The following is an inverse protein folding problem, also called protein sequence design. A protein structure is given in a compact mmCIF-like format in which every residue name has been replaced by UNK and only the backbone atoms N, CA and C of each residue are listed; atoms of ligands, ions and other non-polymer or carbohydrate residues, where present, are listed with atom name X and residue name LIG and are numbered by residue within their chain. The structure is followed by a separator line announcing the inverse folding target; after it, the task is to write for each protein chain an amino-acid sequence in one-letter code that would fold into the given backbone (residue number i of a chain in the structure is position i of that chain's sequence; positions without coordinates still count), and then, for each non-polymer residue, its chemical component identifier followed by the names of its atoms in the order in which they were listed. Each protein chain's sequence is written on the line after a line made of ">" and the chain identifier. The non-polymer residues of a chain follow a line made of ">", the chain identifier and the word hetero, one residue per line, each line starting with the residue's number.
data_IF_800857526818
#
_entry.id   IF_800857526818
#
_cell.length_a   1.000
_cell.length_b   1.000
_cell.length_c   1.000
_cell.angle_alpha   90.00
_cell.angle_beta   90.00
_cell.angle_gamma   90.00
#
_symmetry.space_group_name_H-M   'P 1'
#
loop_
_entity.id
_entity.type
_entity.pdbx_description
1 polymer ?
#
# COMPACT_ATOMS: atom_id res chain seq x y z
N UNK A 1 -12.74 8.63 -55.49
CA UNK A 1 -11.94 8.60 -54.01
C UNK A 1 -12.34 9.29 -53.01
N UNK A 2 -12.90 9.11 -52.69
CA UNK A 2 -13.74 9.50 -51.06
C UNK A 2 -12.31 8.34 -50.49
N UNK A 3 -11.68 8.83 -49.20
CA UNK A 3 -11.10 8.46 -48.02
C UNK A 3 -11.50 8.84 -46.77
N UNK A 4 -12.16 8.08 -46.28
CA UNK A 4 -12.80 8.34 -44.54
C UNK A 4 -11.01 8.59 -43.54
N UNK A 5 -11.28 9.76 -43.34
CA UNK A 5 -10.02 9.17 -42.47
C UNK A 5 -10.74 9.07 -41.17
N UNK A 6 -11.51 7.62 -40.29
CA UNK A 6 -11.83 7.62 -39.76
C UNK A 6 -10.55 7.36 -38.61
N UNK A 7 -10.44 8.45 -37.59
CA UNK A 7 -9.65 8.82 -36.75
C UNK A 7 -10.41 7.94 -35.42
N UNK A 8 -9.62 6.76 -34.93
CA UNK A 8 -10.36 6.22 -33.64
C UNK A 8 -9.63 6.95 -33.17
N UNK A 9 -10.22 8.06 -32.49
CA UNK A 9 -9.89 8.63 -31.07
C UNK A 9 -9.84 7.59 -29.93
N UNK A 10 -8.71 7.03 -29.62
CA UNK A 10 -8.21 6.10 -28.84
C UNK A 10 -8.74 7.22 -27.56
N UNK A 11 -10.12 6.58 -26.68
CA UNK A 11 -9.91 7.45 -25.31
C UNK A 11 -9.55 6.72 -24.72
N UNK A 12 -8.36 7.55 -24.37
CA UNK A 12 -7.44 6.80 -22.74
C UNK A 12 -8.10 7.29 -21.79
N UNK A 13 -8.12 5.90 -21.51
CA UNK A 13 -8.71 5.16 -20.39
C UNK A 13 -7.89 4.84 -19.58
N UNK A 14 -7.67 4.90 -18.01
CA UNK A 14 -6.48 4.56 -17.05
C UNK A 14 -6.86 3.34 -17.03
N UNK A 15 -5.86 2.03 -16.90
CA UNK A 15 -6.05 1.09 -16.82
C UNK A 15 -6.01 -0.04 -15.80
N UNK A 16 -6.33 1.54 -14.90
CA UNK A 16 -6.71 0.90 -13.40
C UNK A 16 -8.03 1.91 -13.10
N UNK A 17 -8.49 2.15 -14.16
CA UNK A 17 -10.09 2.40 -13.96
C UNK A 17 -10.02 4.08 -13.41
N UNK A 18 -8.92 4.84 -13.29
CA UNK A 18 -9.35 6.43 -12.43
C UNK A 18 -9.44 7.46 -13.77
N UNK A 19 -10.58 7.62 -13.38
CA UNK A 19 -11.32 8.68 -14.25
C UNK A 19 -10.74 10.43 -14.46
N UNK A 20 -10.09 9.83 -13.47
CA UNK A 20 -9.44 11.69 -13.12
C UNK A 20 -7.95 11.25 -12.81
N UNK A 21 -7.37 10.25 -13.81
CA UNK A 21 -5.93 10.29 -14.19
C UNK A 21 -5.32 11.25 -14.45
N UNK A 22 -4.31 11.86 -13.87
CA UNK A 22 -3.49 13.29 -14.59
C UNK A 22 -2.61 12.62 -15.54
N UNK A 23 -2.84 11.87 -16.61
CA UNK A 23 -1.88 10.78 -16.88
C UNK A 23 -2.75 11.03 -18.84
N UNK A 24 -4.48 11.36 -18.33
CA UNK A 24 -5.02 11.41 -18.78
C UNK A 24 -5.49 12.88 -19.56
N UNK A 25 -5.11 13.64 -19.31
CA UNK A 25 -4.57 15.21 -19.00
C UNK A 25 -3.55 15.62 -20.11
N UNK A 26 -3.55 16.42 -21.14
CA UNK A 26 -2.83 16.13 -22.30
C UNK A 26 -1.06 17.60 -21.74
N UNK A 27 -2.38 18.10 -20.65
CA UNK A 27 -0.97 18.78 -19.94
C UNK A 27 -0.55 18.62 -18.94
N UNK A 28 0.19 17.83 -18.76
CA UNK A 28 1.55 17.13 -17.75
C UNK A 28 2.91 18.60 -17.13
N UNK A 29 2.82 19.13 -16.74
CA UNK A 29 3.83 20.00 -16.15
C UNK A 29 5.27 19.23 -16.18
N UNK A 30 5.20 17.91 -16.10
CA UNK A 30 6.42 17.36 -16.13
C UNK A 30 6.99 16.69 -17.11
N UNK A 31 8.53 17.14 -17.26
CA UNK A 31 8.76 17.02 -18.74
C UNK A 31 8.23 15.21 -19.17
N UNK A 32 8.48 14.63 -20.05
CA UNK A 32 8.28 13.24 -20.27
C UNK A 32 9.78 12.64 -20.51
N UNK A 33 10.82 13.22 -20.48
CA UNK A 33 12.13 13.28 -20.64
C UNK A 33 12.61 11.95 -18.87
N UNK A 34 11.79 11.87 -17.91
CA UNK A 34 11.79 11.19 -16.98
C UNK A 34 11.05 10.02 -16.82
N UNK A 35 10.12 9.75 -18.01
CA UNK A 35 9.10 8.64 -18.07
C UNK A 35 9.75 7.53 -19.36
N UNK A 36 10.90 7.95 -19.76
CA UNK A 36 11.51 7.15 -21.07
C UNK A 36 11.77 5.82 -20.95
N UNK A 37 11.94 5.27 -19.32
CA UNK A 37 12.71 4.27 -19.52
C UNK A 37 11.89 3.04 -18.64
N UNK A 38 10.51 2.69 -18.95
CA UNK A 38 9.82 1.47 -18.43
C UNK A 38 8.21 1.73 -19.20
N UNK A 39 7.97 1.31 -20.12
CA UNK A 39 6.80 0.91 -20.96
C UNK A 39 5.96 2.10 -21.56
N UNK A 40 6.06 1.89 -22.96
CA UNK A 40 5.77 2.47 -23.65
C UNK A 40 3.95 2.32 -24.09
N UNK A 41 3.23 2.13 -23.03
CA UNK A 41 2.03 1.08 -23.35
C UNK A 41 0.79 2.24 -22.95
N UNK A 42 -0.14 2.41 -24.43
CA UNK A 42 -0.96 3.43 -24.43
C UNK A 42 -2.19 2.99 -23.44
N UNK A 43 -2.32 4.03 -22.65
CA UNK A 43 -3.45 4.02 -21.36
C UNK A 43 -2.80 3.65 -19.83
N UNK A 44 -1.21 3.31 -19.79
CA UNK A 44 -1.11 3.04 -18.94
C UNK A 44 -0.74 4.22 -18.20
N UNK A 45 -1.17 4.77 -16.86
CA UNK A 45 -0.95 5.58 -16.08
C UNK A 45 0.18 5.00 -14.60
N UNK A 46 1.27 6.15 -14.51
CA UNK A 46 2.06 5.39 -13.52
C UNK A 46 1.34 5.90 -12.06
N UNK A 47 0.69 6.94 -12.25
CA UNK A 47 -0.24 7.16 -10.64
C UNK A 47 -1.13 6.08 -9.89
N UNK A 48 -1.08 4.71 -10.95
CA UNK A 48 -2.33 4.08 -10.10
C UNK A 48 -2.11 2.94 -10.33
N UNK A 49 -0.21 2.38 -10.56
CA UNK A 49 0.13 0.99 -10.76
C UNK A 49 0.86 1.08 -9.45
N UNK A 50 1.12 0.00 -8.65
CA UNK A 50 2.20 -0.23 -8.42
C UNK A 50 3.32 -0.36 -9.17
N UNK A 51 4.26 0.59 -8.52
CA UNK A 51 5.68 0.76 -9.19
C UNK A 51 6.95 -0.36 -9.09
N UNK A 52 6.37 -1.63 -8.31
CA UNK A 52 7.54 -2.81 -8.20
C UNK A 52 7.03 -3.88 -9.68
N UNK A 53 5.89 -3.95 -9.46
CA UNK A 53 5.25 -5.08 -10.59
C UNK A 53 4.34 -4.51 -11.27
N UNK A 54 4.51 -2.79 -11.77
CA UNK A 54 3.42 -2.64 -12.71
C UNK A 54 2.13 -3.43 -12.97
N UNK A 55 1.42 -3.85 -12.05
CA UNK A 55 -0.54 -4.27 -12.14
C UNK A 55 -0.91 -2.99 -11.32
N UNK A 56 -2.00 -3.18 -11.56
CA UNK A 56 -2.92 -2.24 -11.21
C UNK A 56 -3.64 -2.09 -9.50
N UNK A 57 -3.35 -1.22 -8.74
CA UNK A 57 -3.87 -1.25 -7.34
C UNK A 57 -5.31 -1.41 -7.08
N UNK A 58 -5.89 -2.58 -6.82
CA UNK A 58 -7.59 -2.50 -6.88
C UNK A 58 -7.93 -1.50 -5.12
N UNK A 59 -8.59 -1.04 -5.52
CA UNK A 59 -9.22 0.13 -4.80
C UNK A 59 -10.58 -0.63 -3.77
N UNK A 60 -10.37 -1.66 -3.94
CA UNK A 60 -11.45 -2.74 -2.87
C UNK A 60 -10.58 -2.83 -1.68
N UNK A 61 -11.96 -2.76 -1.07
CA UNK A 61 -11.66 -2.51 0.24
C UNK A 61 -10.18 -1.64 1.02
N UNK A 62 -10.89 0.01 0.82
CA UNK A 62 -10.21 0.70 1.36
C UNK A 62 -8.95 1.47 1.24
N UNK A 63 -7.83 0.70 0.53
CA UNK A 63 -6.93 1.19 0.13
C UNK A 63 -6.01 0.18 1.00
N UNK A 64 -6.23 -0.76 1.58
CA UNK A 64 -5.40 -1.40 2.91
C UNK A 64 -4.16 -2.09 2.10
N UNK A 65 -4.09 -2.54 0.89
CA UNK A 65 -3.24 -3.33 0.35
C UNK A 65 -1.82 -2.74 -0.29
N UNK A 66 -2.33 -1.42 -0.51
CA UNK A 66 -1.44 -0.81 -0.79
C UNK A 66 -0.71 0.64 -0.12
N UNK A 67 0.68 1.55 -0.12
CA UNK A 67 1.23 2.19 0.02
C UNK A 67 1.36 3.39 -1.27
N UNK A 68 0.97 4.81 -0.58
CA UNK A 68 1.37 5.93 -1.18
C UNK A 68 2.32 6.44 -1.41
N UNK A 69 3.48 7.23 -1.71
CA UNK A 69 4.67 8.03 -1.45
C UNK A 69 3.81 9.45 -0.94
N UNK A 70 3.88 10.22 0.25
CA UNK A 70 3.55 11.42 0.25
C UNK A 70 4.13 12.37 0.37
N UNK A 71 5.70 12.19 -0.03
CA UNK A 71 6.91 13.14 -0.19
C UNK A 71 6.54 13.55 -1.02
N UNK A 72 7.08 15.36 -0.39
CA UNK A 72 7.11 16.14 -1.52
C UNK A 72 8.23 16.11 -2.12
N UNK A 73 8.51 16.40 -3.31
CA UNK A 73 9.95 16.64 -4.21
C UNK A 73 9.48 17.51 -5.42
N UNK A 74 10.45 18.62 -4.91
CA UNK A 74 10.65 19.68 -5.93
C UNK A 74 9.29 20.78 -5.96
N UNK A 75 8.64 20.02 -5.02
CA UNK A 75 7.38 21.19 -5.47
C UNK A 75 5.60 20.33 -4.87
N UNK A 76 6.30 18.76 -5.70
CA UNK A 76 4.96 18.19 -5.82
C UNK A 76 5.17 16.93 -4.89
N UNK A 77 3.94 16.42 -4.43
CA UNK A 77 3.77 15.33 -3.94
C UNK A 77 4.31 13.95 -5.19
N UNK A 78 5.16 13.21 -4.39
CA UNK A 78 5.97 11.73 -5.00
C UNK A 78 4.80 10.80 -5.90
N UNK A 79 3.86 10.78 -5.10
CA UNK A 79 2.18 10.14 -5.41
C UNK A 79 2.49 8.42 -5.75
N UNK A 80 3.85 7.76 -6.17
CA UNK A 80 3.65 6.88 -6.59
C UNK A 80 3.15 5.94 -5.32
N UNK A 81 2.58 4.65 -6.16
CA UNK A 81 2.07 3.98 -5.19
C UNK A 81 2.75 2.26 -5.26
N UNK A 82 2.73 1.48 -3.97
CA UNK A 82 3.18 -0.03 -4.34
C UNK A 82 2.25 -0.94 -3.76
N UNK A 83 1.37 -1.83 -3.71
CA UNK A 83 1.10 -3.06 -3.18
C UNK A 83 2.38 -3.58 -1.50
N UNK A 84 1.38 -3.44 -0.73
CA UNK A 84 2.36 -3.91 0.79
C UNK A 84 3.08 -5.33 0.49
N UNK A 85 2.40 -5.79 -0.38
CA UNK A 85 2.82 -7.59 -0.17
C UNK A 85 4.27 -7.00 -1.07
N UNK A 86 4.50 -6.24 -2.50
CA UNK A 86 5.36 -6.04 -3.27
C UNK A 86 6.16 -5.26 -2.12
N UNK A 87 6.13 -4.50 -1.85
CA UNK A 87 7.31 -4.23 -1.19
C UNK A 87 7.70 -4.69 0.08
N UNK A 88 7.01 -5.37 0.92
CA UNK A 88 7.35 -6.34 1.73
C UNK A 88 8.56 -7.48 0.76
N UNK A 89 8.39 -7.81 -0.18
CA UNK A 89 8.95 -9.17 -0.71
C UNK A 89 10.08 -8.94 -1.37
N UNK A 90 10.33 -7.10 -1.39
CA UNK A 90 11.32 -6.70 -2.36
C UNK A 90 12.50 -5.53 -1.96
N UNK A 91 12.12 -6.09 -0.77
CA UNK A 91 12.51 -5.34 0.69
C UNK A 91 12.51 -3.88 0.84
N UNK A 92 11.59 -3.19 0.14
CA UNK A 92 11.33 -1.91 0.39
C UNK A 92 10.32 -1.69 1.29
N UNK A 93 9.71 -2.33 2.32
CA UNK A 93 8.97 -2.28 3.21
C UNK A 93 9.02 -3.29 4.78
N UNK A 94 9.07 -2.63 5.89
CA UNK A 94 8.95 -3.25 7.51
C UNK A 94 10.71 -3.23 7.88
N UNK A 95 11.00 -4.00 8.84
CA UNK A 95 12.84 -4.39 9.29
C UNK A 95 13.30 -4.56 7.99
N UNK A 96 14.60 -3.57 7.42
CA UNK A 96 14.79 -4.61 6.72
C UNK A 96 17.04 -3.67 6.98
N UNK A 97 17.79 -4.97 6.51
CA UNK A 97 19.40 -5.09 7.54
C UNK A 97 20.54 -3.82 5.82
N UNK A 98 21.07 -4.01 6.07
CA UNK A 98 22.20 -3.43 5.50
C UNK A 98 22.43 -2.10 5.10
N UNK A 99 22.62 -1.16 4.02
CA UNK A 99 23.23 -0.30 3.57
C UNK A 99 21.03 0.66 3.55
N UNK A 100 20.39 -0.01 3.28
CA UNK A 100 18.85 0.23 3.19
C UNK A 100 18.54 0.83 4.57
N UNK A 101 18.75 0.05 5.80
CA UNK A 101 18.22 0.10 6.82
C UNK A 101 17.26 0.44 7.49
N UNK A 102 15.99 -0.20 6.81
CA UNK A 102 14.63 0.22 7.16
C UNK A 102 14.04 -0.17 8.52
N UNK A 103 13.30 0.67 9.53
CA UNK A 103 12.95 0.03 10.65
C UNK A 103 11.12 0.68 10.78
N UNK A 104 10.36 -0.40 10.44
CA UNK A 104 9.24 -0.63 10.19
C UNK A 104 8.45 0.88 8.99
N UNK A 105 9.64 0.51 8.27
CA UNK A 105 9.41 1.81 7.23
C UNK A 105 8.90 1.34 5.59
N UNK A 106 8.86 2.05 5.00
CA UNK A 106 8.44 1.65 3.47
C UNK A 106 9.85 3.21 2.22
N UNK A 107 10.16 2.05 1.95
CA UNK A 107 11.11 3.47 1.24
C UNK A 107 10.57 3.32 -0.59
N UNK A 108 10.14 4.50 -0.94
CA UNK A 108 10.12 4.97 -2.23
C UNK A 108 10.93 4.97 -3.38
N UNK A 109 10.82 3.37 -4.13
CA UNK A 109 11.56 3.46 -5.46
C UNK A 109 11.95 4.61 -6.03
N UNK A 110 11.14 5.46 -6.48
CA UNK A 110 11.03 6.80 -7.55
C UNK A 110 12.08 8.23 -6.18
N UNK A 111 11.83 8.27 -4.98
CA UNK A 111 12.16 9.52 -4.69
C UNK A 111 13.19 9.27 -3.82
N UNK A 112 13.25 7.43 -3.22
CA UNK A 112 13.95 7.28 -1.99
C UNK A 112 13.29 7.67 -1.14
N UNK A 113 12.60 8.68 -0.59
CA UNK A 113 11.44 9.13 0.51
C UNK A 113 11.31 7.51 1.19
N UNK A 114 11.41 8.21 2.74
CA UNK A 114 10.91 6.84 3.58
C UNK A 114 9.93 7.32 4.46
N UNK A 115 8.25 6.06 4.09
CA UNK A 115 7.22 6.43 5.05
C UNK A 115 7.31 5.54 6.14
N UNK A 116 6.90 6.15 7.36
CA UNK A 116 6.56 5.33 8.69
C UNK A 116 5.57 4.06 8.42
N UNK A 117 5.54 2.97 8.87
CA UNK A 117 4.59 2.10 8.34
C UNK A 117 3.74 1.96 9.54
N UNK A 118 3.99 1.99 11.20
CA UNK A 118 3.38 1.87 12.18
C UNK A 118 2.13 2.49 11.82
N UNK A 119 1.69 3.60 11.60
CA UNK A 119 0.37 4.04 11.56
C UNK A 119 -0.84 3.28 10.02
N UNK A 120 0.29 2.81 9.38
CA UNK A 120 -0.15 2.22 8.16
C UNK A 120 -0.74 0.57 8.88
N UNK A 121 0.10 -0.09 9.70
CA UNK A 121 -0.12 -1.14 10.21
C UNK A 121 -1.53 -0.83 11.45
N UNK A 122 -1.06 0.18 12.12
CA UNK A 122 -2.83 0.08 12.78
C UNK A 122 -3.76 0.22 12.39
N UNK A 123 -3.99 0.85 10.84
CA UNK A 123 -5.18 1.19 10.45
C UNK A 123 -5.51 -0.13 10.09
N UNK A 124 -4.48 -0.76 9.03
CA UNK A 124 -5.03 -1.81 8.45
C UNK A 124 -5.70 -2.93 9.90
N UNK A 125 -5.19 -2.91 11.22
CA UNK A 125 -5.86 -3.49 12.45
C UNK A 125 -7.15 -3.00 12.70
N UNK A 126 -7.50 -2.14 12.65
CA UNK A 126 -8.62 -1.10 12.75
C UNK A 126 -9.84 -1.16 11.79
N UNK A 127 -9.52 -1.77 10.34
CA UNK A 127 -10.39 -1.51 9.14
C UNK A 127 -11.23 -3.28 9.50
N UNK A 128 -9.62 -4.20 10.06
CA UNK A 128 -10.25 -5.75 10.32
C UNK A 128 -11.35 -5.88 11.13
N UNK A 129 -11.76 -5.01 11.95
CA UNK A 129 -13.31 -5.22 12.28
C UNK A 129 -14.35 -5.04 11.88
N UNK A 130 -14.21 -4.50 10.85
CA UNK A 130 -15.65 -3.94 9.83
C UNK A 130 -15.04 -4.77 8.65
N UNK A 131 -14.50 -5.84 8.85
CA UNK A 131 -14.52 -6.74 7.58
C UNK A 131 -15.09 -8.36 8.10
N UNK A 132 -15.91 -8.76 7.28
CA UNK A 132 -16.63 -9.93 7.94
C UNK A 132 -15.71 -11.31 7.11
N UNK A 133 -15.00 -11.31 6.29
CA UNK A 133 -14.03 -12.42 6.00
C UNK A 133 -13.01 -12.79 7.11
N UNK A 134 -12.97 -14.05 7.56
CA UNK A 134 -11.85 -14.64 8.73
C UNK A 134 -10.70 -14.67 7.25
N UNK A 135 -10.42 -15.10 6.40
CA UNK A 135 -9.30 -15.10 5.53
C UNK A 135 -8.89 -13.67 4.95
N UNK A 136 -9.79 -12.59 5.06
CA UNK A 136 -9.12 -11.21 4.64
C UNK A 136 -8.31 -10.97 6.00
N UNK A 137 -8.92 -11.03 7.28
CA UNK A 137 -8.59 -10.42 8.56
C UNK A 137 -7.40 -11.34 8.69
N UNK A 138 -7.39 -12.71 8.43
CA UNK A 138 -6.09 -13.29 8.28
C UNK A 138 -4.86 -13.04 8.04
N UNK A 139 -4.99 -12.48 6.68
CA UNK A 139 -4.23 -12.04 5.46
C UNK A 139 -3.57 -10.67 5.56
N UNK A 140 -4.65 -9.48 6.37
CA UNK A 140 -3.77 -8.08 6.66
C UNK A 140 -3.40 -8.23 8.39
N UNK A 141 -3.92 -9.40 9.02
CA UNK A 141 -2.86 -9.55 10.35
C UNK A 141 -1.07 -9.87 9.91
N UNK A 142 -1.33 -11.11 8.83
CA UNK A 142 -0.23 -11.09 8.35
C UNK A 142 0.89 -9.95 7.94
N UNK A 143 0.21 -9.39 6.97
CA UNK A 143 1.08 -8.26 6.59
C UNK A 143 1.19 -7.52 7.78
N UNK A 144 0.29 -6.83 8.59
CA UNK A 144 0.83 -6.25 9.86
C UNK A 144 1.97 -6.88 10.44
N UNK A 145 1.81 -8.23 11.08
CA UNK A 145 3.41 -8.70 11.50
C UNK A 145 4.44 -8.94 10.63
N UNK A 146 4.11 -8.96 9.42
CA UNK A 146 5.35 -8.77 8.40
C UNK A 146 6.07 -7.13 8.55
N UNK A 147 5.40 -6.35 8.66
CA UNK A 147 5.69 -4.72 8.61
C UNK A 147 6.44 -4.65 9.85
N UNK A 148 5.83 -5.12 10.84
CA UNK A 148 6.36 -4.52 12.50
C UNK A 148 7.42 -5.54 13.14
N UNK A 149 7.89 -6.93 12.27
CA UNK A 149 8.78 -7.80 12.82
C UNK A 149 10.02 -7.65 12.80
N UNK A 150 10.49 -7.49 14.14
CA UNK A 150 12.11 -7.14 14.43
C UNK A 150 12.04 -5.75 14.27
N UNK A 151 11.50 -4.68 14.41
CA UNK A 151 11.27 -3.29 14.56
C UNK A 151 11.60 -2.81 15.79
N UNK A 152 12.44 -2.09 16.07
CA UNK A 152 13.28 -1.28 17.31
C UNK A 152 12.45 -0.29 17.91
N UNK A 153 11.25 0.25 17.15
CA UNK A 153 10.06 1.18 17.58
C UNK A 153 9.51 0.58 18.85
N UNK A 154 9.24 1.12 19.52
CA UNK A 154 8.70 0.47 20.71
C UNK A 154 7.02 0.96 20.60
N UNK A 155 6.57 1.40 19.88
CA UNK A 155 5.06 1.90 19.28
C UNK A 155 4.47 0.50 18.67
N UNK A 156 5.63 -0.19 17.46
CA UNK A 156 5.78 -1.23 16.79
C UNK A 156 5.85 -2.05 17.34
N UNK A 157 6.44 -2.91 18.33
CA UNK A 157 6.60 -3.72 19.11
C UNK A 157 5.16 -4.38 19.79
N UNK A 158 4.51 -3.37 20.85
CA UNK A 158 3.46 -2.61 21.42
C UNK A 158 2.49 -3.52 20.38
N UNK A 159 2.10 -2.78 19.35
CA UNK A 159 1.36 -2.83 18.15
C UNK A 159 1.36 -4.52 17.74
N UNK A 160 2.45 -4.75 17.48
CA UNK A 160 2.85 -6.11 17.03
C UNK A 160 2.43 -7.60 17.60
N UNK A 161 2.88 -7.00 18.93
CA UNK A 161 2.29 -8.13 20.57
C UNK A 161 0.82 -8.22 20.51
N UNK A 162 -0.18 -7.10 20.23
CA UNK A 162 -1.52 -6.87 20.31
C UNK A 162 -2.01 -7.85 19.01
N UNK A 163 -1.32 -7.74 17.74
CA UNK A 163 -1.63 -8.31 16.05
C UNK A 163 -1.63 -9.72 16.39
N UNK A 164 -0.69 -10.10 17.14
CA UNK A 164 -0.36 -11.95 17.56
C UNK A 164 -1.65 -12.52 18.59
N UNK A 165 -1.88 -11.56 20.19
CA UNK A 165 -2.51 -12.03 20.36
C UNK A 165 -3.98 -12.28 19.49
N UNK A 166 -4.50 -11.01 19.10
CA UNK A 166 -5.19 -11.46 18.19
C UNK A 166 -5.16 -12.42 17.32
N UNK A 167 -4.37 -12.79 16.71
CA UNK A 167 -3.94 -14.00 15.04
C UNK A 167 -4.69 -15.08 16.25
N UNK A 168 -3.32 -15.41 17.84
CA UNK A 168 -4.14 -16.20 18.22
C UNK A 168 -5.00 -16.79 19.05
N UNK A 169 -5.77 -15.86 19.46
CA UNK A 169 -7.08 -15.85 19.30
C UNK A 169 -8.21 -16.35 18.31
N UNK A 170 -8.21 -15.77 17.40
CA UNK A 170 -8.61 -16.41 16.58
C UNK A 170 -8.46 -17.33 15.83
N UNK A 171 -7.09 -18.35 15.77
CA UNK A 171 -6.42 -19.64 15.70
C UNK A 171 -7.79 -20.54 16.90
N UNK A 172 -7.78 -20.37 18.03
CA UNK A 172 -8.20 -20.92 19.12
C UNK A 172 -10.21 -21.24 18.49
N UNK A 173 -10.50 -20.30 17.88
CA UNK A 173 -12.12 -20.64 17.55
C UNK A 173 -12.89 -19.31 18.19
N UNK A 174 -12.09 -17.98 18.60
CA UNK A 174 -12.53 -16.70 19.20
C UNK A 174 -13.08 -16.25 17.91
N UNK A 175 -14.34 -15.60 18.58
CA UNK A 175 -15.08 -14.86 17.45
C UNK A 175 -14.32 -13.61 17.37
N UNK A 176 -14.52 -13.17 15.41
CA UNK A 176 -14.05 -11.60 15.33
C UNK A 176 -14.28 -10.12 16.50
N UNK A 177 -15.37 -10.33 16.80
CA UNK A 177 -15.93 -9.32 17.99
C UNK A 177 -15.30 -9.27 19.15
N UNK A 178 -14.58 -10.61 19.69
CA UNK A 178 -14.04 -11.14 21.18
C UNK A 178 -12.43 -11.12 20.83
N UNK A 179 -12.26 -11.43 19.77
CA UNK A 179 -10.59 -11.39 19.26
C UNK A 179 -9.96 -10.03 19.65
N UNK A 180 -10.85 -9.05 18.94
CA UNK A 180 -10.18 -7.81 18.83
C UNK A 180 -10.67 -6.82 20.54
N UNK A 181 -11.20 -7.35 21.22
CA UNK A 181 -11.56 -6.39 22.40
C UNK A 181 -10.15 -6.63 23.13
N UNK A 182 -9.48 -5.46 23.85
CA UNK A 182 -8.69 -5.23 24.84
C UNK A 182 -9.08 -5.94 26.17
N UNK A 183 -8.07 -6.26 26.50
CA UNK A 183 -8.16 -7.16 27.65
C UNK A 183 -8.21 -6.28 29.11
N UNK A 184 -9.68 -6.24 29.41
CA UNK A 184 -9.37 -5.31 30.63
C UNK A 184 -8.13 -5.45 31.50
N UNK A 185 -8.07 -4.05 31.84
CA UNK A 185 -7.15 -4.57 33.12
C UNK A 185 -8.04 -5.00 34.40
N UNK A 186 -7.65 -6.71 35.07
CA UNK A 186 -7.83 -6.78 35.61
C UNK A 186 -7.97 -6.25 36.49
N UNK A 187 -9.04 -5.10 37.18
CA UNK A 187 -9.08 -4.68 38.07
C UNK A 187 -9.15 -6.02 39.81
N UNK A 188 -7.86 -5.61 40.11
CA UNK A 188 -7.74 -6.47 40.88
C UNK A 188 -8.76 -6.29 42.70
N UNK A 189 -9.70 -7.07 42.92
CA UNK A 189 -10.49 -6.94 43.42
C UNK A 189 -10.25 -7.08 45.04
#
# INVERSE_FOLDING_TARGET
>A
FDIDFDSDIIERTCKAGNRSCSSLSTENPFPAMLYDMYCSEPGFCRGCCCILCFKTISSDYDGYSYIQCEAIVDGYICGHVSHLDCALRSYMAGKVGGSINLDAQYLCRYCDSRTDLVPHALKLIKTCTSVASRAAIEKNLNVGICILRGSQKRNGKELLHHIESIKSKLMKGVCIQHAFKKEGCLDST
#
